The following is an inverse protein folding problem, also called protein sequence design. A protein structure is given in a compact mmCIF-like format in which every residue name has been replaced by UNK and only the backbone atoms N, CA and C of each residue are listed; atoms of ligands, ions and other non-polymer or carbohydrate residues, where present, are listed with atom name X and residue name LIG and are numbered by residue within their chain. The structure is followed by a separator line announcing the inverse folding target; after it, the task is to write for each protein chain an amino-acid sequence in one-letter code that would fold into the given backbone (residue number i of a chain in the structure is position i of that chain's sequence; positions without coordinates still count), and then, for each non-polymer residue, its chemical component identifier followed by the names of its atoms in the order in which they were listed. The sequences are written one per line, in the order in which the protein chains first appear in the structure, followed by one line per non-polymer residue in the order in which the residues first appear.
data_IF_821104773240
#
_entry.id   IF_821104773240
#
_cell.length_a   1.000
_cell.length_b   1.000
_cell.length_c   1.000
_cell.angle_alpha   90.00
_cell.angle_beta   90.00
_cell.angle_gamma   90.00
#
_symmetry.space_group_name_H-M   'P 1'
#
loop_
_entity.id
_entity.type
_entity.pdbx_description
1 polymer ?
#
# COMPACT_ATOMS: atom_id res chain seq x y z
N UNK A 1 5.44 -26.92 -36.92
CA UNK A 1 3.79 -27.24 -36.19
C UNK A 1 3.79 -26.13 -35.49
N UNK A 2 2.05 -25.61 -35.07
CA UNK A 2 2.03 -24.43 -34.56
C UNK A 2 1.18 -24.85 -33.37
N UNK A 3 0.95 -24.69 -32.47
CA UNK A 3 -0.02 -25.17 -30.99
C UNK A 3 -0.37 -23.69 -30.10
N UNK A 4 -1.58 -23.59 -30.09
CA UNK A 4 -2.22 -21.84 -29.04
C UNK A 4 -1.68 -22.92 -27.83
N UNK A 5 -1.51 -21.89 -26.81
CA UNK A 5 -1.42 -22.37 -25.25
C UNK A 5 -2.97 -22.34 -25.05
N UNK A 6 -3.19 -23.24 -24.37
CA UNK A 6 -4.65 -23.95 -23.19
C UNK A 6 -5.42 -24.74 -24.62
N UNK A 7 -4.85 -25.11 -26.13
CA UNK A 7 -5.25 -25.87 -26.47
C UNK A 7 -4.38 -27.44 -26.93
N UNK A 8 -4.81 -28.01 -27.90
CA UNK A 8 -3.95 -29.06 -28.14
C UNK A 8 -3.71 -29.27 -29.51
N UNK A 9 -2.49 -29.28 -30.06
CA UNK A 9 -2.13 -30.12 -31.33
C UNK A 9 -1.53 -31.78 -31.40
N UNK A 10 -1.63 -32.15 -32.51
CA UNK A 10 -0.75 -33.59 -32.60
C UNK A 10 0.14 -33.44 -33.57
N UNK A 11 0.86 -34.58 -33.77
CA UNK A 11 1.95 -34.77 -34.96
C UNK A 11 2.14 -36.40 -35.04
N UNK A 12 2.79 -37.10 -35.96
CA UNK A 12 2.94 -38.31 -36.01
C UNK A 12 4.39 -38.86 -35.86
N UNK A 13 5.20 -39.53 -35.05
CA UNK A 13 6.77 -40.18 -35.00
C UNK A 13 6.57 -41.75 -35.94
N UNK A 14 7.15 -41.68 -37.14
CA UNK A 14 6.90 -43.37 -37.42
C UNK A 14 8.77 -44.19 -37.09
N UNK A 15 8.52 -45.43 -36.60
CA UNK A 15 9.70 -45.94 -35.61
C UNK A 15 9.65 -47.25 -36.71
N UNK A 16 10.77 -47.46 -37.28
CA UNK A 16 11.04 -48.34 -37.75
C UNK A 16 12.08 -49.23 -36.86
N UNK A 17 12.25 -50.78 -37.18
CA UNK A 17 13.20 -51.74 -37.10
C UNK A 17 14.06 -52.21 -38.11
N UNK A 18 15.25 -51.13 -38.26
CA UNK A 18 16.29 -51.74 -39.26
C UNK A 18 17.38 -53.12 -38.97
N UNK A 19 17.03 -53.76 -36.94
CA UNK A 19 17.71 -54.77 -37.02
C UNK A 19 17.17 -55.91 -37.58
N UNK A 20 18.19 -57.00 -36.89
CA UNK A 20 17.67 -58.55 -37.18
C UNK A 20 16.90 -59.01 -36.28
N UNK A 21 16.74 -58.60 -34.97
CA UNK A 21 16.21 -59.21 -33.73
C UNK A 21 14.26 -58.63 -33.79
N UNK A 22 14.17 -59.00 -32.95
CA UNK A 22 12.63 -58.43 -32.26
C UNK A 22 13.26 -57.37 -31.29
N UNK A 23 12.66 -56.10 -31.59
CA UNK A 23 13.33 -55.35 -30.55
C UNK A 23 11.84 -54.08 -29.56
N UNK A 24 12.06 -53.98 -28.57
CA UNK A 24 10.76 -52.84 -27.99
C UNK A 24 11.75 -51.45 -27.72
N UNK A 25 10.87 -50.78 -28.24
CA UNK A 25 11.60 -49.08 -28.05
C UNK A 25 10.62 -48.27 -27.13
N UNK A 26 11.04 -47.99 -26.69
CA UNK A 26 10.53 -46.44 -25.29
C UNK A 26 11.07 -45.19 -25.58
N UNK A 27 9.36 -44.84 -25.80
CA UNK A 27 9.90 -43.21 -26.75
C UNK A 27 9.62 -42.22 -24.99
N UNK A 28 10.17 -41.75 -25.37
CA UNK A 28 10.56 -40.60 -24.43
C UNK A 28 10.60 -39.03 -25.00
N UNK A 29 10.12 -37.86 -24.96
CA UNK A 29 9.61 -36.72 -25.33
C UNK A 29 11.00 -36.05 -24.08
N UNK A 30 11.96 -35.48 -24.94
CA UNK A 30 12.96 -34.68 -23.78
C UNK A 30 13.11 -33.06 -24.45
N UNK A 31 13.56 -32.25 -23.51
CA UNK A 31 13.83 -31.11 -24.08
C UNK A 31 12.41 -30.05 -23.14
N UNK A 32 12.52 -28.86 -23.79
CA UNK A 32 12.04 -27.57 -23.43
C UNK A 32 9.96 -27.81 -23.84
N UNK A 33 10.15 -29.20 -24.68
CA UNK A 33 8.62 -29.31 -25.17
C UNK A 33 8.02 -30.55 -23.88
N UNK A 34 8.89 -31.53 -23.28
CA UNK A 34 8.43 -32.29 -22.43
C UNK A 34 7.44 -31.98 -21.87
N UNK A 35 7.48 -31.15 -20.19
CA UNK A 35 6.72 -30.85 -19.87
C UNK A 35 4.76 -30.82 -20.19
N UNK A 36 4.45 -30.80 -21.89
CA UNK A 36 3.39 -30.39 -22.57
C UNK A 36 3.69 -31.22 -23.41
N UNK A 37 4.26 -32.34 -23.62
CA UNK A 37 3.80 -33.26 -24.58
C UNK A 37 4.23 -34.58 -24.18
N UNK A 38 3.06 -35.45 -24.66
CA UNK A 38 2.62 -36.86 -24.43
C UNK A 38 3.07 -37.62 -25.29
N UNK A 39 3.55 -38.93 -25.50
CA UNK A 39 3.93 -39.98 -26.64
C UNK A 39 3.03 -40.94 -26.43
N UNK A 40 2.05 -41.43 -27.36
CA UNK A 40 1.60 -43.00 -27.52
C UNK A 40 1.38 -43.29 -28.61
N UNK A 41 1.52 -44.34 -28.69
CA UNK A 41 2.07 -45.55 -27.50
C UNK A 41 3.72 -45.22 -27.18
N UNK A 42 4.01 -45.24 -25.40
CA UNK A 42 4.86 -44.62 -25.09
C UNK A 42 6.32 -46.25 -25.78
N UNK A 43 5.62 -47.34 -25.75
CA UNK A 43 6.52 -48.48 -25.81
C UNK A 43 5.69 -49.04 -26.99
N UNK A 44 6.44 -49.37 -27.99
CA UNK A 44 6.65 -49.79 -29.29
C UNK A 44 7.28 -51.26 -29.18
N UNK A 45 6.65 -52.32 -29.60
CA UNK A 45 7.30 -53.94 -30.03
C UNK A 45 7.40 -54.17 -31.44
N UNK A 46 8.71 -54.40 -32.35
CA UNK A 46 8.57 -54.54 -33.87
C UNK A 46 9.98 -55.33 -34.08
N UNK A 47 8.96 -56.29 -35.16
CA UNK A 47 9.79 -56.87 -35.37
C UNK A 47 10.91 -56.83 -36.72
N UNK A 48 11.95 -57.36 -37.55
CA UNK A 48 12.65 -57.02 -37.98
C UNK A 48 12.32 -56.40 -39.86
N UNK A 49 12.36 -55.34 -39.84
CA UNK A 49 11.68 -54.56 -40.99
C UNK A 49 10.16 -53.95 -40.79
N UNK A 50 9.96 -54.10 -39.77
CA UNK A 50 8.14 -53.32 -39.46
C UNK A 50 8.42 -52.03 -39.09
N UNK A 51 7.26 -51.32 -39.11
CA UNK A 51 7.40 -50.02 -38.83
C UNK A 51 6.30 -49.53 -37.80
N UNK A 52 5.95 -49.05 -36.78
CA UNK A 52 5.30 -48.33 -36.37
C UNK A 52 5.12 -46.96 -35.83
N UNK A 53 3.76 -46.21 -36.06
CA UNK A 53 3.35 -45.06 -36.21
C UNK A 53 2.92 -45.03 -34.54
N UNK A 54 3.29 -43.42 -34.22
CA UNK A 54 3.18 -43.29 -32.65
C UNK A 54 2.65 -41.97 -32.65
N UNK A 55 1.42 -41.25 -31.99
CA UNK A 55 1.11 -39.95 -32.03
C UNK A 55 1.70 -39.20 -30.73
N UNK A 56 2.13 -37.87 -31.16
CA UNK A 56 2.42 -37.19 -30.27
C UNK A 56 1.55 -35.73 -30.02
N UNK A 57 1.12 -35.54 -28.81
CA UNK A 57 0.23 -34.70 -28.62
C UNK A 57 1.01 -33.36 -27.74
N UNK A 58 0.64 -32.38 -28.05
CA UNK A 58 1.13 -31.68 -27.38
C UNK A 58 -0.09 -30.30 -26.84
N UNK A 59 -0.13 -30.55 -25.48
CA UNK A 59 -1.00 -29.44 -24.50
C UNK A 59 -0.22 -28.09 -23.86
N UNK A 60 0.77 -27.27 -24.26
CA UNK A 60 1.05 -26.22 -23.57
C UNK A 60 -0.42 -25.43 -22.48
N UNK A 61 -0.07 -25.65 -21.54
CA UNK A 61 -0.87 -24.90 -20.26
C UNK A 61 -0.89 -23.15 -20.68
N UNK A 62 -2.17 -22.44 -20.83
CA UNK A 62 -2.13 -21.29 -21.01
C UNK A 62 -1.27 -20.50 -19.79
N UNK A 63 -0.18 -20.56 -19.93
CA UNK A 63 0.65 -19.67 -18.72
C UNK A 63 2.14 -19.21 -19.92
N UNK A 64 2.08 -18.18 -18.72
CA UNK A 64 3.39 -17.11 -19.58
C UNK A 64 4.86 -17.87 -19.14
N UNK A 65 4.96 -19.11 -18.56
CA UNK A 65 5.96 -19.76 -18.70
C UNK A 65 6.12 -20.37 -19.92
N UNK A 66 5.11 -20.49 -20.38
CA UNK A 66 5.75 -21.05 -21.69
C UNK A 66 5.52 -20.07 -23.04
N UNK A 67 6.95 -19.76 -23.45
CA UNK A 67 7.11 -18.36 -23.88
C UNK A 67 6.62 -19.08 -24.98
N UNK A 68 6.05 -17.83 -25.77
CA UNK A 68 5.70 -17.65 -27.44
C UNK A 68 7.01 -18.36 -28.41
N UNK A 69 6.77 -18.38 -29.53
CA UNK A 69 8.09 -18.79 -30.61
C UNK A 69 8.43 -20.53 -30.69
N UNK A 70 9.59 -20.27 -31.23
CA UNK A 70 9.88 -21.99 -31.56
C UNK A 70 10.05 -22.38 -30.55
N UNK A 71 10.07 -23.48 -30.15
CA UNK A 71 10.57 -24.25 -29.23
C UNK A 71 10.88 -25.56 -30.09
N UNK A 72 12.46 -26.61 -29.25
CA UNK A 72 12.86 -27.49 -29.62
C UNK A 72 12.11 -28.79 -29.33
N UNK A 73 11.76 -29.81 -30.36
CA UNK A 73 11.34 -30.96 -29.97
C UNK A 73 12.20 -31.83 -29.86
N UNK A 74 12.73 -32.91 -29.07
CA UNK A 74 13.64 -33.86 -29.18
C UNK A 74 12.71 -35.30 -28.63
N UNK A 75 12.97 -36.37 -29.41
CA UNK A 75 11.76 -37.39 -29.06
C UNK A 75 13.00 -38.66 -28.52
N UNK A 76 13.67 -39.11 -27.34
CA UNK A 76 14.67 -39.92 -27.44
C UNK A 76 13.75 -41.22 -27.55
N UNK A 77 14.66 -42.28 -28.51
CA UNK A 77 14.27 -43.77 -28.83
C UNK A 77 14.77 -44.62 -28.16
N UNK A 78 14.52 -45.50 -27.17
CA UNK A 78 15.27 -46.31 -26.29
C UNK A 78 15.17 -47.38 -26.86
N UNK A 79 16.17 -48.27 -27.32
CA UNK A 79 16.32 -50.24 -27.85
C UNK A 79 16.19 -50.19 -26.32
N UNK A 80 15.83 -51.61 -25.98
CA UNK A 80 15.86 -52.43 -24.70
C UNK A 80 16.81 -53.29 -24.89
N UNK A 81 17.02 -54.13 -26.25
CA UNK A 81 18.12 -55.51 -26.36
C UNK A 81 19.43 -54.68 -26.65
N UNK A 82 19.03 -53.52 -27.36
CA UNK A 82 20.63 -52.93 -27.88
C UNK A 82 20.64 -50.84 -27.04
N UNK A 83 21.05 -51.17 -25.98
CA UNK A 83 20.41 -49.65 -25.30
C UNK A 83 21.87 -48.77 -25.89
N UNK A 84 22.98 -49.23 -26.32
CA UNK A 84 23.91 -48.27 -26.85
C UNK A 84 23.51 -47.24 -28.40
N UNK A 85 22.29 -48.26 -28.89
CA UNK A 85 22.12 -47.32 -30.30
C UNK A 85 20.79 -47.06 -29.79
N UNK A 86 20.81 -45.73 -29.46
CA UNK A 86 19.76 -44.72 -28.89
C UNK A 86 19.70 -43.37 -30.20
N UNK A 87 18.20 -42.91 -30.50
CA UNK A 87 18.50 -42.16 -31.58
C UNK A 87 17.53 -41.52 -30.84
N UNK A 88 17.78 -39.70 -31.48
CA UNK A 88 16.81 -38.86 -30.82
C UNK A 88 16.53 -37.61 -31.99
N UNK A 89 15.39 -38.17 -32.54
CA UNK A 89 14.76 -37.15 -34.10
C UNK A 89 14.75 -35.82 -33.39
N UNK A 90 14.93 -34.94 -33.64
CA UNK A 90 15.09 -33.19 -33.78
C UNK A 90 13.44 -32.98 -34.31
N UNK A 91 12.98 -31.50 -34.01
CA UNK A 91 12.10 -30.90 -34.35
C UNK A 91 11.65 -29.41 -34.06
N UNK A 92 10.57 -29.04 -34.92
CA UNK A 92 10.36 -27.72 -33.89
C UNK A 92 8.50 -27.89 -33.88
N UNK A 93 8.70 -27.35 -33.15
CA UNK A 93 6.91 -26.70 -32.41
C UNK A 93 6.67 -25.10 -32.29
N UNK A 94 5.96 -24.51 -32.91
CA UNK A 94 5.87 -23.25 -32.79
C UNK A 94 4.53 -22.81 -32.07
N UNK A 95 4.78 -22.33 -30.47
CA UNK A 95 3.60 -21.52 -29.28
C UNK A 95 3.50 -20.72 -30.13
N UNK A 96 1.95 -20.34 -30.34
CA UNK A 96 1.33 -19.42 -30.88
C UNK A 96 1.36 -18.63 -29.50
N UNK A 97 1.55 -16.81 -29.90
CA UNK A 97 1.99 -16.08 -28.79
C UNK A 97 0.15 -15.72 -28.19
N UNK A 98 -0.06 -15.42 -26.85
CA UNK A 98 -1.45 -15.08 -25.99
C UNK A 98 -1.01 -14.18 -24.88
N UNK A 99 -1.62 -12.70 -25.02
CA UNK A 99 -1.56 -11.32 -24.61
C UNK A 99 -2.89 -11.61 -23.57
N UNK A 100 -2.14 -11.20 -22.31
CA UNK A 100 -2.99 -11.14 -20.88
C UNK A 100 -2.46 -10.14 -20.41
N UNK A 101 -2.94 -8.32 -20.07
CA UNK A 101 -2.23 -7.85 -19.26
C UNK A 101 -3.44 -7.37 -18.24
N UNK A 102 -2.77 -7.42 -16.78
CA UNK A 102 -3.76 -6.68 -15.79
C UNK A 102 -2.87 -5.93 -15.07
N UNK A 103 -4.04 -4.68 -14.44
CA UNK A 103 -3.41 -3.36 -13.75
C UNK A 103 -4.53 -3.38 -12.99
N UNK A 104 -3.65 -2.92 -11.81
CA UNK A 104 -4.61 -2.60 -10.46
C UNK A 104 -4.18 -0.56 -9.84
N UNK A 105 -4.94 -0.09 -9.85
CA UNK A 105 -4.99 1.18 -9.27
C UNK A 105 -4.81 1.44 -7.62
N UNK A 106 -3.76 1.44 -6.80
CA UNK A 106 -3.61 1.36 -5.52
C UNK A 106 -3.01 2.78 -4.77
N UNK A 107 -3.55 3.61 -3.75
CA UNK A 107 -5.02 3.24 -3.67
C UNK A 107 -6.00 3.91 -4.53
N UNK A 108 -7.55 3.33 -4.36
CA UNK A 108 -8.49 3.91 -5.56
C UNK A 108 -8.91 5.46 -5.02
N UNK A 109 -8.40 5.52 -3.87
CA UNK A 109 -9.26 6.88 -3.66
C UNK A 109 -7.88 7.67 -2.43
N UNK A 110 -7.82 8.90 -2.84
CA UNK A 110 -6.79 9.45 -2.23
C UNK A 110 -7.18 11.29 -1.99
N UNK A 111 -7.08 11.81 -0.44
CA UNK A 111 -6.99 13.23 -0.32
C UNK A 111 -6.01 14.00 -0.46
N UNK A 112 -6.07 15.02 -0.82
CA UNK A 112 -4.87 16.21 -1.09
C UNK A 112 -5.50 17.78 -1.29
N UNK A 113 -4.24 18.94 -0.74
CA UNK A 113 -5.01 20.08 -1.05
C UNK A 113 -5.03 20.20 -2.76
N UNK A 114 -3.37 19.68 -3.45
CA UNK A 114 -3.74 20.35 -4.41
C UNK A 114 -2.90 19.07 -5.45
N UNK A 115 -2.69 17.85 -4.79
CA UNK A 115 -2.68 16.75 -5.54
C UNK A 115 -2.30 15.95 -4.62
N UNK A 116 -1.93 14.18 -4.89
CA UNK A 116 -1.73 12.80 -4.73
C UNK A 116 -1.00 12.44 -5.18
N UNK A 117 -0.27 11.34 -4.79
CA UNK A 117 0.21 10.20 -5.43
C UNK A 117 -0.03 8.75 -5.21
N UNK A 118 -0.36 7.78 -6.36
CA UNK A 118 -1.14 6.62 -6.37
C UNK A 118 0.29 5.83 -7.42
N UNK A 119 -0.23 5.00 -6.94
CA UNK A 119 0.99 3.57 -7.70
C UNK A 119 0.01 2.92 -8.84
N UNK A 120 -0.32 2.55 -10.05
CA UNK A 120 -0.42 1.61 -10.91
C UNK A 120 0.76 0.71 -10.80
N UNK A 121 -0.14 -0.47 -10.09
CA UNK A 121 1.04 -1.93 -10.41
C UNK A 121 -0.03 -2.65 -12.51
N UNK A 122 1.17 -2.97 -12.85
CA UNK A 122 0.47 -3.53 -14.27
C UNK A 122 1.40 -4.63 -14.24
N UNK A 123 1.00 -6.35 -14.93
CA UNK A 123 1.88 -7.62 -14.46
C UNK A 123 1.38 -8.52 -16.54
N UNK A 124 2.47 -8.12 -17.16
CA UNK A 124 2.08 -9.47 -18.21
C UNK A 124 2.25 -10.75 -17.52
N UNK A 125 0.55 -10.97 -17.85
CA UNK A 125 0.08 -12.71 -17.85
C UNK A 125 -0.09 -13.58 -19.54
N UNK A 126 0.51 -12.71 -20.08
CA UNK A 126 0.94 -13.42 -21.49
C UNK A 126 2.60 -14.15 -21.74
N UNK A 127 2.50 -14.33 -22.73
CA UNK A 127 3.67 -15.39 -22.81
C UNK A 127 4.62 -14.65 -24.16
N UNK A 128 4.48 -13.37 -24.65
CA UNK A 128 5.49 -12.28 -25.05
C UNK A 128 5.49 -11.33 -24.46
N UNK A 129 6.84 -10.64 -24.47
CA UNK A 129 6.85 -9.10 -24.25
C UNK A 129 6.04 -8.53 -24.15
N UNK A 130 5.48 -7.52 -23.46
CA UNK A 130 4.34 -6.36 -24.05
C UNK A 130 5.15 -4.85 -23.42
N UNK A 131 4.81 -4.19 -24.49
CA UNK A 131 5.60 -2.75 -24.38
C UNK A 131 3.53 -2.06 -23.51
N UNK A 132 3.99 -1.38 -22.59
CA UNK A 132 2.67 -0.83 -22.03
C UNK A 132 2.80 0.50 -21.66
N UNK A 133 1.80 0.94 -22.25
CA UNK A 133 1.51 2.61 -22.42
C UNK A 133 0.64 2.66 -21.25
N UNK A 134 1.02 3.70 -19.94
CA UNK A 134 0.11 4.26 -19.28
C UNK A 134 -0.91 5.40 -19.47
N UNK A 135 -1.61 5.43 -19.78
CA UNK A 135 -2.53 6.93 -19.55
C UNK A 135 -3.69 7.07 -18.36
N UNK A 136 -3.53 8.49 -18.61
CA UNK A 136 -4.85 8.93 -17.54
C UNK A 136 -5.82 9.52 -18.18
N UNK A 137 -7.35 9.09 -17.96
CA UNK A 137 -8.39 9.83 -18.68
C UNK A 137 -9.14 10.58 -17.38
N UNK A 138 -9.59 12.27 -17.48
CA UNK A 138 -10.91 12.33 -16.79
C UNK A 138 -11.91 13.16 -18.11
N UNK A 139 -13.07 13.14 -17.28
CA UNK A 139 -13.92 13.57 -17.94
C UNK A 139 -14.23 15.35 -18.60
N UNK A 140 -13.56 15.56 -17.23
CA UNK A 140 -13.34 17.29 -17.33
C UNK A 140 -11.73 17.45 -17.30
N UNK A 141 -11.86 18.64 -17.34
CA UNK A 141 -9.96 19.41 -17.40
C UNK A 141 -9.78 19.44 -16.12
N UNK A 142 -9.81 19.21 -14.89
CA UNK A 142 -9.78 19.96 -13.74
C UNK A 142 -8.18 19.44 -12.86
N UNK A 143 -8.22 17.73 -13.41
CA UNK A 143 -6.67 17.25 -13.13
C UNK A 143 -6.05 17.51 -14.43
N UNK A 144 -4.73 17.10 -13.67
CA UNK A 144 -3.40 16.82 -14.76
C UNK A 144 -3.09 15.19 -14.39
N UNK A 145 -2.54 14.71 -14.97
CA UNK A 145 -2.51 13.08 -14.95
C UNK A 145 -0.79 12.82 -15.45
N UNK A 146 0.17 12.40 -14.55
CA UNK A 146 1.46 12.12 -15.18
C UNK A 146 2.27 10.80 -14.56
N UNK A 147 2.38 10.16 -15.46
CA UNK A 147 3.15 8.61 -15.14
C UNK A 147 4.62 8.70 -14.96
N UNK A 148 4.87 8.17 -14.10
CA UNK A 148 6.47 7.90 -14.50
C UNK A 148 7.22 6.61 -13.98
N UNK A 149 7.35 5.61 -15.01
CA UNK A 149 7.54 6.38 -16.91
C UNK A 149 6.21 6.63 -17.11
N UNK A 150 5.63 6.75 -18.35
CA UNK A 150 4.47 6.79 -18.99
C UNK A 150 4.19 5.50 -19.43
N UNK A 151 5.58 4.58 -20.26
CA UNK A 151 6.11 3.44 -20.81
C UNK A 151 6.76 2.58 -20.18
N UNK A 152 6.29 1.27 -20.08
CA UNK A 152 7.13 0.36 -19.70
C UNK A 152 7.24 -1.20 -20.16
N UNK A 153 8.25 -1.62 -20.36
CA UNK A 153 8.04 -2.75 -21.15
C UNK A 153 7.80 -3.85 -20.13
N UNK A 154 7.48 -4.99 -20.46
CA UNK A 154 7.20 -5.40 -19.48
C UNK A 154 7.39 -7.52 -19.96
N UNK A 155 8.41 -8.17 -19.30
CA UNK A 155 8.36 -9.48 -19.76
C UNK A 155 7.57 -10.44 -19.82
N UNK A 156 7.22 -11.95 -20.19
CA UNK A 156 6.01 -12.57 -19.78
C UNK A 156 6.19 -12.53 -18.05
N UNK A 157 5.00 -12.64 -17.61
CA UNK A 157 5.09 -13.11 -15.89
C UNK A 157 5.83 -11.55 -15.08
N UNK A 158 6.18 -10.52 -15.55
CA UNK A 158 7.12 -9.28 -15.16
C UNK A 158 5.38 -8.80 -14.57
N UNK A 159 6.00 -8.17 -13.73
CA UNK A 159 4.80 -7.07 -12.28
C UNK A 159 5.67 -5.90 -12.27
N UNK A 160 5.26 -4.66 -12.81
CA UNK A 160 5.87 -3.41 -12.63
C UNK A 160 4.94 -2.33 -11.86
N UNK A 161 5.42 -1.70 -11.03
CA UNK A 161 4.83 -0.28 -9.82
C UNK A 161 5.24 0.90 -10.95
N UNK A 162 4.48 1.39 -11.48
CA UNK A 162 4.67 3.05 -11.61
C UNK A 162 3.88 4.11 -10.87
N UNK A 163 4.19 5.20 -11.01
CA UNK A 163 4.04 6.06 -9.90
C UNK A 163 3.00 7.18 -11.03
N UNK A 164 1.91 6.94 -10.22
CA UNK A 164 0.70 8.19 -10.92
C UNK A 164 1.01 9.29 -10.04
N UNK A 165 0.97 10.44 -10.50
CA UNK A 165 1.06 11.86 -9.50
C UNK A 165 -0.08 12.44 -10.55
N UNK A 166 -1.42 12.67 -9.61
CA UNK A 166 -2.49 13.40 -9.87
C UNK A 166 -2.39 14.74 -9.39
N UNK A 167 -2.86 16.23 -10.12
CA UNK A 167 -2.74 17.13 -9.32
C UNK A 167 -3.78 17.98 -9.59
N UNK A 168 -4.92 18.35 -9.12
CA UNK A 168 -5.83 19.35 -9.72
C UNK A 168 -4.93 20.87 -10.70
N UNK A 169 -6.03 21.69 -10.98
CA UNK A 169 -5.06 22.78 -11.74
C UNK A 169 -5.36 24.12 -10.81
N UNK A 170 -6.48 24.37 -9.47
CA UNK A 170 -6.47 25.32 -9.18
C UNK A 170 -6.73 24.63 -7.64
N UNK A 171 -6.55 25.58 -6.96
CA UNK A 171 -6.39 25.82 -5.09
C UNK A 171 -7.66 25.63 -5.00
N UNK A 172 -8.26 24.87 -3.49
CA UNK A 172 -9.88 25.66 -2.94
C UNK A 172 -9.55 26.18 -1.70
N UNK A 173 -9.48 26.92 -1.67
CA UNK A 173 -8.63 27.98 -0.39
C UNK A 173 -10.04 27.91 0.80
N UNK A 174 -11.01 28.01 0.91
CA UNK A 174 -12.22 27.58 1.67
C UNK A 174 -13.12 27.21 0.97
N UNK A 175 -14.08 26.26 1.87
CA UNK A 175 -15.08 25.49 1.21
C UNK A 175 -15.24 24.23 1.70
N UNK A 176 -15.80 23.18 1.21
CA UNK A 176 -16.59 21.60 1.58
C UNK A 176 -15.21 20.73 0.43
N UNK A 177 -14.98 19.94 0.99
CA UNK A 177 -13.98 18.82 0.00
C UNK A 177 -15.04 18.73 -1.33
N UNK A 178 -14.16 18.38 -2.35
CA UNK A 178 -14.15 18.45 -3.44
C UNK A 178 -13.56 17.07 -4.21
N UNK A 179 -14.40 16.22 -4.82
CA UNK A 179 -13.94 14.87 -5.35
C UNK A 179 -14.07 14.85 -6.80
N UNK A 180 -13.11 14.43 -7.27
CA UNK A 180 -12.82 14.57 -9.17
C UNK A 180 -12.30 13.17 -9.21
N UNK A 181 -13.39 12.24 -10.13
CA UNK A 181 -13.02 11.13 -10.74
C UNK A 181 -12.55 11.29 -11.35
N UNK A 182 -11.55 10.11 -11.97
CA UNK A 182 -10.23 9.91 -13.46
C UNK A 182 -10.41 8.64 -13.19
N UNK A 183 -9.63 8.22 -14.49
CA UNK A 183 -9.48 6.58 -14.86
C UNK A 183 -7.97 6.42 -15.37
N UNK A 184 -7.45 5.21 -15.08
CA UNK A 184 -6.33 4.63 -15.41
C UNK A 184 -6.48 3.53 -16.39
N UNK A 185 -5.66 3.50 -18.13
CA UNK A 185 -6.05 3.35 -18.72
C UNK A 185 -4.28 2.18 -19.19
N UNK A 186 -4.57 1.39 -19.16
CA UNK A 186 -3.24 0.35 -19.40
C UNK A 186 -3.40 -0.10 -21.37
N UNK A 187 -2.68 0.25 -21.96
CA UNK A 187 -2.77 0.06 -23.03
C UNK A 187 -1.65 -0.92 -23.60
N UNK A 188 -1.56 -1.78 -24.64
CA UNK A 188 -0.48 -2.33 -24.98
C UNK A 188 -0.26 -1.45 -26.29
N UNK A 189 0.94 -1.03 -26.22
CA UNK A 189 1.83 0.31 -27.08
C UNK A 189 2.07 -1.02 -28.11
N UNK A 190 1.16 -0.85 -29.29
CA UNK A 190 1.49 -1.34 -30.84
C UNK A 190 3.00 -0.85 -31.32
N UNK A 191 3.27 -2.39 -31.20
CA UNK A 191 5.13 -2.64 -31.84
C UNK A 191 4.85 -2.01 -32.83
N UNK A 192 6.44 -1.38 -32.86
CA UNK A 192 6.99 -0.70 -34.43
C UNK A 192 6.85 -1.54 -35.30
N UNK A 193 6.36 -1.92 -35.98
CA UNK A 193 5.77 -2.95 -37.24
C UNK A 193 4.04 -3.16 -37.57
N UNK A 194 3.87 -2.18 -38.22
CA UNK A 194 2.64 -1.56 -39.29
C UNK A 194 2.42 -0.40 -39.25
N UNK A 195 3.53 1.01 -39.53
CA UNK A 195 3.14 1.93 -40.33
C UNK A 195 2.83 1.89 -41.65
N UNK A 196 1.67 1.51 -42.27
CA UNK A 196 1.03 1.51 -43.59
C UNK A 196 -0.78 1.19 -43.35
N UNK A 197 -1.55 2.15 -42.54
CA UNK A 197 -3.30 1.36 -43.08
C UNK A 197 -3.56 2.84 -42.67
N UNK A 198 -4.11 3.94 -43.29
CA UNK A 198 -4.49 4.88 -43.56
C UNK A 198 -6.14 4.78 -42.45
N UNK A 199 -6.55 6.00 -41.93
CA UNK A 199 -7.59 5.66 -40.92
C UNK A 199 -8.96 5.92 -42.04
N UNK A 200 -9.68 4.77 -42.26
CA UNK A 200 -11.03 4.47 -42.65
C UNK A 200 -12.35 5.35 -41.58
N UNK A 201 -12.64 6.23 -41.90
CA UNK A 201 -13.91 6.74 -41.10
C UNK A 201 -15.16 6.04 -40.89
N UNK A 202 -16.37 5.59 -39.78
CA UNK A 202 -17.40 5.30 -39.99
C UNK A 202 -18.14 3.78 -39.78
N UNK A 203 -18.13 3.41 -38.37
CA UNK A 203 -19.42 3.21 -38.19
C UNK A 203 -20.02 3.07 -36.59
N UNK A 204 -20.88 3.76 -36.29
CA UNK A 204 -21.87 3.77 -35.29
C UNK A 204 -22.61 2.16 -35.05
N UNK A 205 -21.49 1.35 -34.24
CA UNK A 205 -22.93 0.01 -33.97
C UNK A 205 -22.31 -0.61 -32.53
N UNK A 206 -23.20 -0.96 -31.94
CA UNK A 206 -23.77 -2.13 -30.74
C UNK A 206 -22.20 -2.31 -30.06
N UNK A 207 -22.30 -1.86 -28.65
CA UNK A 207 -21.48 -2.91 -27.66
C UNK A 207 -21.45 -4.11 -27.53
N UNK A 208 -20.40 -4.99 -28.29
CA UNK A 208 -20.83 -6.04 -27.76
C UNK A 208 -20.32 -6.58 -26.85
N UNK A 209 -20.24 -6.88 -25.50
CA UNK A 209 -18.98 -7.50 -24.56
C UNK A 209 -18.59 -8.62 -25.06
N UNK A 210 -17.39 -8.87 -25.66
CA UNK A 210 -16.87 -10.23 -26.11
C UNK A 210 -14.92 -9.88 -26.44
N UNK A 211 -14.39 -9.00 -26.79
CA UNK A 211 -13.23 -9.07 -27.03
C UNK A 211 -12.23 -9.48 -25.91
N UNK A 212 -11.39 -10.64 -25.12
CA UNK A 212 -10.55 -10.64 -24.48
C UNK A 212 -9.08 -9.60 -24.88
N UNK A 213 -8.86 -8.50 -24.52
CA UNK A 213 -7.78 -7.92 -25.26
C UNK A 213 -8.22 -6.02 -24.97
N UNK A 214 -9.46 -5.28 -24.53
CA UNK A 214 -9.70 -3.89 -24.14
C UNK A 214 -9.07 -4.01 -23.36
N UNK A 215 -8.40 -2.72 -22.86
CA UNK A 215 -7.90 -2.39 -21.50
C UNK A 215 -9.23 -1.65 -21.03
N UNK A 216 -9.12 -2.66 -20.13
CA UNK A 216 -10.13 -2.10 -18.66
C UNK A 216 -10.13 -0.50 -18.28
N UNK A 217 -10.76 -0.06 -17.94
CA UNK A 217 -10.00 1.52 -17.11
C UNK A 217 -10.53 0.85 -15.95
N UNK A 218 -9.60 1.52 -15.44
CA UNK A 218 -9.14 1.70 -13.67
C UNK A 218 -9.76 2.80 -13.37
N UNK A 219 -11.11 2.91 -12.32
CA UNK A 219 -11.25 3.97 -11.48
C UNK A 219 -10.48 4.32 -10.41
N UNK A 220 -10.40 5.74 -10.53
CA UNK A 220 -9.51 6.49 -9.02
C UNK A 220 -10.09 7.50 -8.92
N UNK A 221 -9.92 8.46 -7.44
CA UNK A 221 -10.72 9.53 -7.16
C UNK A 221 -9.48 10.29 -6.22
N UNK A 222 -9.96 11.69 -6.93
CA UNK A 222 -9.09 12.38 -5.73
C UNK A 222 -10.19 13.13 -5.10
N UNK A 223 -9.82 13.59 -3.95
CA UNK A 223 -10.87 14.60 -2.97
C UNK A 223 -9.56 15.44 -2.87
N UNK A 224 -10.29 16.68 -3.03
CA UNK A 224 -9.33 17.91 -3.12
C UNK A 224 -9.76 18.82 -1.86
N UNK A 225 -8.98 19.06 -0.71
CA UNK A 225 -9.37 19.01 0.11
C UNK A 225 -9.18 20.99 0.52
N UNK A 226 -9.55 21.85 1.17
CA UNK A 226 -9.48 23.45 1.29
C UNK A 226 -8.74 23.39 1.93
N UNK A 227 -7.16 24.41 1.71
CA UNK A 227 -6.39 24.69 2.48
C UNK A 227 -6.28 25.32 3.53
N UNK A 228 -7.47 26.37 3.82
CA UNK A 228 -8.03 27.02 4.88
C UNK A 228 -8.95 26.72 5.56
N UNK A 229 -9.51 26.04 7.12
CA UNK A 229 -10.92 25.99 7.36
C UNK A 229 -11.81 27.17 7.14
N UNK A 230 -13.16 27.31 7.58
CA UNK A 230 -14.02 28.19 7.20
C UNK A 230 -13.79 28.94 8.81
N UNK A 231 -13.65 28.71 9.40
CA UNK A 231 -13.36 29.41 11.27
C UNK A 231 -12.22 30.28 11.12
N UNK A 232 -11.40 29.54 10.16
CA UNK A 232 -10.58 30.95 10.59
C UNK A 232 -10.58 32.54 9.75
N UNK A 233 -11.89 32.72 8.98
CA UNK A 233 -12.44 33.94 8.47
C UNK A 233 -13.10 34.35 9.39
N UNK A 234 -13.81 33.47 10.29
CA UNK A 234 -14.66 34.06 11.26
C UNK A 234 -13.89 34.54 13.00
N UNK A 235 -12.58 34.12 12.65
CA UNK A 235 -11.76 34.58 14.03
C UNK A 235 -10.40 35.84 13.33
N UNK A 236 -10.44 35.79 12.07
CA UNK A 236 -10.18 37.28 11.21
C UNK A 236 -10.66 38.14 11.34
N UNK A 237 -11.85 38.06 11.15
CA UNK A 237 -13.77 38.71 11.40
C UNK A 237 -13.55 39.55 12.38
N UNK A 238 -13.17 38.40 13.89
CA UNK A 238 -13.57 38.85 15.07
C UNK A 238 -12.05 39.95 15.39
N UNK A 239 -10.90 39.34 15.02
CA UNK A 239 -9.80 40.24 14.97
C UNK A 239 -9.56 41.54 14.50
N UNK A 240 -9.99 41.58 13.38
CA UNK A 240 -10.59 42.81 12.47
C UNK A 240 -11.69 44.08 13.46
N UNK A 241 -12.91 43.42 13.67
CA UNK A 241 -13.63 43.94 14.82
C UNK A 241 -12.70 44.40 16.27
N UNK A 242 -12.32 43.63 16.66
CA UNK A 242 -11.32 44.24 18.18
C UNK A 242 -10.78 44.98 17.41
N UNK A 243 -9.90 45.16 16.22
CA UNK A 243 -8.58 46.07 15.82
C UNK A 243 -9.87 47.39 16.12
N UNK A 244 -10.54 47.72 15.42
CA UNK A 244 -11.63 48.82 15.24
C UNK A 244 -12.22 49.53 16.29
N UNK A 245 -12.55 48.19 17.08
CA UNK A 245 -13.36 48.82 18.02
C UNK A 245 -11.96 49.38 19.22
N UNK A 246 -10.73 48.89 19.68
CA UNK A 246 -9.60 49.37 19.82
C UNK A 246 -9.68 51.12 19.14
N UNK A 247 -9.04 50.93 17.90
CA UNK A 247 -9.25 52.40 17.21
C UNK A 247 -10.32 53.37 17.48
N UNK A 248 -11.20 52.58 17.64
CA UNK A 248 -12.58 53.72 17.75
C UNK A 248 -13.15 54.34 18.98
N UNK A 249 -12.78 53.00 20.07
CA UNK A 249 -13.24 53.35 21.67
C UNK A 249 -11.88 53.59 22.81
N UNK A 250 -10.90 52.47 22.57
CA UNK A 250 -10.17 52.63 23.43
C UNK A 250 -8.54 53.89 23.06
N UNK A 251 -8.77 53.85 21.63
CA UNK A 251 -7.56 55.05 21.41
C UNK A 251 -7.65 56.61 22.10
N UNK A 252 -9.29 56.76 21.73
CA UNK A 252 -9.42 57.72 21.94
C UNK A 252 -9.61 58.23 23.63
N UNK A 253 -10.38 57.58 24.10
CA UNK A 253 -10.11 57.32 25.75
C UNK A 253 -9.02 57.22 26.03
N UNK A 254 -8.17 56.94 25.87
CA UNK A 254 -6.76 56.51 26.55
C UNK A 254 -5.99 57.74 26.14
N UNK A 255 -5.67 58.91 25.15
CA UNK A 255 -5.62 60.11 25.12
C UNK A 255 -6.33 61.05 25.75
N UNK A 256 -7.32 60.96 25.94
CA UNK A 256 -8.48 61.61 27.06
C UNK A 256 -7.79 61.76 28.20
N UNK A 257 -7.67 60.54 29.14
CA UNK A 257 -7.08 60.16 30.42
C UNK A 257 -5.83 60.24 30.51
N UNK A 258 -4.89 60.06 29.60
CA UNK A 258 -2.97 60.80 29.78
C UNK A 258 -3.37 62.33 29.54
N UNK A 259 -4.54 62.93 28.70
CA UNK A 259 -4.36 63.82 28.77
C UNK A 259 -4.80 65.08 30.06
N UNK A 260 -6.06 64.07 30.66
CA UNK A 260 -6.60 64.59 31.77
C UNK A 260 -5.25 64.04 33.13
N UNK A 261 -4.55 62.97 33.00
CA UNK A 261 -3.47 63.02 33.95
C UNK A 261 -2.84 63.58 34.02
N UNK A 262 -2.04 64.24 32.55
CA UNK A 262 -1.29 65.85 32.67
C UNK A 262 -1.60 66.79 33.36
N UNK A 263 -3.21 67.26 32.79
CA UNK A 263 -3.85 68.52 33.30
C UNK A 263 -3.97 68.52 34.71
N UNK A 264 -4.57 67.47 35.48
CA UNK A 264 -4.22 66.84 36.97
C UNK A 264 -3.27 67.18 37.75
N UNK A 265 -1.87 66.30 37.09
CA UNK A 265 -0.36 66.59 38.00
C UNK A 265 0.09 68.13 37.47
N UNK A 266 -0.44 68.24 36.07
CA UNK A 266 -0.34 70.11 36.25
C UNK A 266 -0.53 71.30 36.95
N UNK A 267 -1.89 70.67 37.65
CA UNK A 267 -3.26 71.42 38.53
C UNK A 267 -2.32 71.37 40.07
N UNK A 268 -1.90 70.07 40.40
CA UNK A 268 -1.43 69.68 41.77
C UNK A 268 0.03 70.11 41.55
N UNK A 269 0.76 70.78 40.83
CA UNK A 269 2.15 70.83 41.18
C UNK A 269 1.71 72.70 40.87
N UNK A 270 0.50 73.39 40.58
CA UNK A 270 0.26 74.93 40.41
C UNK A 270 -0.57 74.93 42.13
N UNK A 271 -1.21 73.77 42.44
CA UNK A 271 -1.82 74.09 44.13
C UNK A 271 -0.60 73.85 45.18
N UNK A 272 0.46 72.69 44.97
CA UNK A 272 1.32 73.01 45.69
C UNK A 272 2.08 74.42 45.73
N UNK A 273 2.48 75.29 44.68
CA UNK A 273 3.16 76.50 44.87
C UNK A 273 2.22 76.88 44.88
N UNK A 274 0.76 76.95 45.37
CA UNK A 274 -0.24 78.42 45.71
C UNK A 274 -0.49 77.95 47.56
N UNK A 275 -0.28 76.77 47.96
CA UNK A 275 -0.25 76.69 49.36
C UNK A 275 0.91 76.96 49.95
N UNK A 276 2.26 77.73 49.33
CA UNK A 276 3.03 78.19 49.37
C UNK A 276 3.30 79.41 48.98
N UNK A 277 2.24 80.20 50.10
CA UNK A 277 2.22 81.71 49.39
C UNK A 277 3.78 82.45 50.23
N UNK A 278 4.15 82.78 48.72
CA UNK A 278 5.41 83.85 48.72
C UNK A 278 6.01 84.85 50.21
N UNK A 279 7.16 84.33 50.37
CA UNK A 279 8.08 85.86 50.42
C UNK A 279 9.24 85.64 49.43
N UNK A 280 9.15 86.98 49.37
CA UNK A 280 10.54 86.92 48.02
C UNK A 280 11.91 87.37 49.05
N UNK A 281 13.01 87.63 47.72
CA UNK A 281 14.58 86.82 48.03
C UNK A 281 15.13 88.13 49.14
N UNK A 282 16.57 87.84 49.92
CA UNK A 282 17.18 88.43 49.88
C UNK A 282 18.55 87.53 51.11
N UNK A 283 19.42 87.41 50.88
CA UNK A 283 20.80 86.85 51.41
C UNK A 283 21.86 86.12 50.65
N UNK A 284 22.61 86.41 50.08
CA UNK A 284 23.75 85.89 49.45
C UNK A 284 24.49 85.37 50.58
N UNK A 285 25.39 83.86 50.35
CA UNK A 285 26.21 83.53 50.90
C UNK A 285 26.82 82.12 50.26
N UNK A 286 27.99 82.79 48.99
CA UNK A 286 28.74 81.41 48.65
C UNK A 286 29.68 81.12 49.37
N UNK A 287 30.77 80.00 49.40
CA UNK A 287 30.96 79.14 47.97
C UNK A 287 31.55 77.80 48.22
N UNK A 288 31.59 77.38 47.06
CA UNK A 288 32.33 76.20 46.24
C UNK A 288 31.52 75.28 45.64
N UNK A 289 32.19 75.26 44.22
CA UNK A 289 33.03 74.64 44.02
C UNK A 289 32.60 73.52 43.01
N UNK A 290 32.36 73.12 41.43
CA UNK A 290 32.75 72.95 40.95
C UNK A 290 32.86 71.61 40.54
N UNK A 291 31.87 70.79 39.41
CA UNK A 291 31.98 70.84 37.95
C UNK A 291 32.85 69.14 37.55
N UNK A 292 32.00 68.48 36.37
CA UNK A 292 32.58 67.04 36.13
C UNK A 292 31.34 67.03 35.31
N UNK A 293 31.82 66.87 34.08
CA UNK A 293 31.11 66.39 32.71
C UNK A 293 31.81 65.43 32.36
N UNK A 294 31.38 64.33 31.77
CA UNK A 294 32.25 63.36 31.25
C UNK A 294 31.87 61.81 31.32
N UNK A 295 31.24 61.50 30.02
CA UNK A 295 31.31 60.44 28.93
C UNK A 295 31.95 59.17 29.43
N UNK A 296 31.26 57.90 28.41
CA UNK A 296 31.83 56.23 28.34
C UNK A 296 33.01 56.25 28.55
N UNK A 297 33.37 54.80 28.21
CA UNK A 297 33.34 53.49 27.09
C UNK A 297 33.14 52.18 27.41
N UNK A 298 33.07 51.28 26.40
CA UNK A 298 32.73 50.21 26.01
C UNK A 298 33.38 48.92 26.77
N UNK A 299 33.23 47.80 27.10
CA UNK A 299 34.32 46.75 27.01
C UNK A 299 33.67 45.54 27.67
N UNK A 300 33.82 45.13 26.68
CA UNK A 300 33.62 43.15 26.34
C UNK A 300 33.44 42.05 27.50
N UNK A 301 33.16 41.14 27.57
CA UNK A 301 32.82 40.12 28.26
C UNK A 301 34.15 39.06 28.64
N UNK A 302 34.27 38.02 29.10
CA UNK A 302 33.46 36.55 28.38
C UNK A 302 33.27 35.35 29.90
N UNK A 303 33.31 34.33 29.17
CA UNK A 303 32.80 33.39 29.23
C UNK A 303 32.68 32.56 30.89
N UNK A 304 32.17 31.68 30.71
CA UNK A 304 31.71 30.35 32.47
C UNK A 304 30.56 29.42 32.18
N UNK A 305 30.86 28.24 31.26
CA UNK A 305 30.46 27.17 31.28
C UNK A 305 30.91 26.65 32.33
N UNK A 306 29.75 25.52 32.26
CA UNK A 306 29.79 24.36 33.20
C UNK A 306 28.66 23.46 32.18
N UNK A 307 29.65 22.41 31.84
CA UNK A 307 29.49 21.27 31.56
C UNK A 307 29.86 19.92 32.66
N UNK A 308 29.31 19.09 32.62
CA UNK A 308 27.96 18.36 31.84
C UNK A 308 27.73 17.31 33.37
N UNK A 309 27.33 15.84 32.76
CA UNK A 309 27.61 15.20 31.57
C UNK A 309 26.19 14.44 31.83
N UNK A 310 25.88 13.77 30.14
CA UNK A 310 25.86 12.61 30.10
C UNK A 310 24.51 11.69 29.93
N UNK A 311 23.62 11.87 28.42
CA UNK A 311 22.52 10.91 28.36
C UNK A 311 22.25 10.51 27.29
N UNK A 312 22.66 9.10 26.89
CA UNK A 312 22.49 9.01 24.82
C UNK A 312 21.02 8.87 24.85
N UNK A 313 20.58 9.80 23.74
CA UNK A 313 19.29 9.57 23.41
C UNK A 313 19.48 9.46 21.64
N UNK A 314 19.09 8.55 21.57
CA UNK A 314 19.05 8.30 19.79
C UNK A 314 17.78 8.76 19.24
N UNK A 315 17.87 9.16 17.83
CA UNK A 315 16.93 9.76 17.06
C UNK A 315 15.28 9.48 17.09
N UNK A 316 14.83 10.79 17.26
CA UNK A 316 13.51 10.65 16.94
C UNK A 316 13.26 11.93 16.37
N UNK A 317 12.87 11.17 14.82
CA UNK A 317 12.16 11.69 13.70
C UNK A 317 10.69 12.64 14.11
N UNK A 318 10.28 13.27 14.83
CA UNK A 318 9.11 14.09 15.16
C UNK A 318 7.73 13.99 14.32
N UNK A 319 7.53 13.21 13.45
CA UNK A 319 5.98 13.70 12.62
C UNK A 319 5.16 13.45 13.60
N UNK A 320 4.48 14.52 14.12
CA UNK A 320 2.89 14.72 14.76
C UNK A 320 1.67 15.58 13.83
N UNK A 321 1.01 14.84 13.30
CA UNK A 321 -0.21 14.86 14.43
C UNK A 321 -1.69 14.76 13.37
N UNK A 322 -2.13 13.82 13.61
CA UNK A 322 -3.42 13.49 12.99
C UNK A 322 -4.37 12.07 13.55
N UNK A 323 -4.65 12.07 15.31
CA UNK A 323 -5.84 11.28 15.67
C UNK A 323 -5.25 9.96 16.76
N UNK A 324 -4.83 10.64 18.13
CA UNK A 324 -4.92 9.91 19.32
C UNK A 324 -4.75 8.74 19.35
N UNK A 325 -4.11 7.45 18.87
CA UNK A 325 -4.05 6.30 19.33
C UNK A 325 -2.83 6.00 19.54
N UNK A 326 -2.20 5.12 20.31
CA UNK A 326 -1.44 4.29 19.80
C UNK A 326 -1.02 2.85 18.95
N UNK A 327 -0.58 2.23 18.40
CA UNK A 327 -0.43 1.14 18.06
C UNK A 327 -0.36 0.22 18.47
N UNK A 328 -0.65 -0.95 18.33
CA UNK A 328 -1.26 -1.87 19.41
C UNK A 328 -1.46 -3.08 18.96
N UNK A 329 -0.69 -4.17 19.35
CA UNK A 329 -0.64 -5.40 19.13
C UNK A 329 -0.53 -6.42 20.29
N UNK A 330 -1.32 -7.29 20.59
CA UNK A 330 -1.63 -8.64 21.08
C UNK A 330 -1.80 -9.92 21.04
N UNK A 331 -1.21 -10.52 21.73
CA UNK A 331 -0.78 -12.10 21.67
C UNK A 331 -1.74 -12.55 22.11
N UNK A 332 -2.85 -13.41 21.98
CA UNK A 332 -3.54 -14.56 23.47
C UNK A 332 -3.16 -15.77 22.73
N UNK A 333 -2.51 -16.73 23.59
CA UNK A 333 -2.21 -17.76 23.72
C UNK A 333 -2.74 -18.84 24.49
N UNK A 334 -3.26 -19.96 23.89
CA UNK A 334 -4.52 -20.92 23.83
C UNK A 334 -3.77 -22.45 23.91
N UNK A 335 -3.76 -22.77 25.21
CA UNK A 335 -3.41 -24.41 25.49
C UNK A 335 -4.31 -25.26 26.05
N UNK A 336 -5.22 -26.12 25.05
CA UNK A 336 -5.75 -26.65 25.23
C UNK A 336 -5.99 -28.22 25.25
N UNK A 337 -6.25 -29.24 26.49
CA UNK A 337 -6.27 -30.53 26.45
C UNK A 337 -7.32 -30.77 25.09
N UNK A 338 -6.97 -32.34 24.74
CA UNK A 338 -8.28 -33.22 24.27
C UNK A 338 -9.31 -33.27 24.51
N UNK A 339 -10.57 -32.72 24.19
CA UNK A 339 -11.61 -33.00 24.34
C UNK A 339 -11.90 -32.25 25.40
N UNK A 340 -11.02 -31.03 25.35
CA UNK A 340 -11.82 -29.68 26.28
C UNK A 340 -11.58 -28.53 25.41
N UNK A 341 -12.77 -27.55 26.15
CA UNK A 341 -12.74 -26.11 25.90
C UNK A 341 -12.49 -25.03 26.57
N UNK A 342 -11.03 -24.30 25.83
CA UNK A 342 -10.44 -23.17 27.64
C UNK A 342 -9.89 -21.92 26.15
N UNK A 343 -10.40 -20.76 26.90
CA UNK A 343 -10.22 -19.70 26.42
C UNK A 343 -9.11 -19.10 27.00
N UNK A 344 -8.56 -17.97 26.42
CA UNK A 344 -7.25 -16.89 26.24
C UNK A 344 -8.07 -15.69 25.69
N UNK A 345 -7.51 -14.84 26.78
CA UNK A 345 -8.48 -13.53 26.29
C UNK A 345 -7.23 -12.05 26.75
N UNK A 346 -7.73 -11.17 26.02
CA UNK A 346 -7.23 -9.84 26.28
C UNK A 346 -8.15 -8.66 26.95
N UNK A 347 -8.10 -8.05 27.96
CA UNK A 347 -9.04 -7.19 28.47
C UNK A 347 -8.54 -6.15 27.97
N UNK A 348 -9.27 -5.24 27.34
CA UNK A 348 -9.04 -3.81 27.17
C UNK A 348 -8.99 -3.05 28.43
N UNK A 349 -8.00 -1.94 28.64
CA UNK A 349 -8.39 -1.25 30.23
C UNK A 349 -9.28 0.03 29.76
N UNK A 350 -9.25 0.08 31.16
CA UNK A 350 -10.16 1.48 31.45
C UNK A 350 -9.62 2.30 31.09
N UNK A 351 -10.34 3.12 30.41
CA UNK A 351 -10.60 4.71 29.53
C UNK A 351 -9.77 4.69 28.57
N UNK A 352 -9.89 3.49 27.87
CA UNK A 352 -9.00 2.92 26.33
C UNK A 352 -10.47 1.97 25.88
N UNK A 353 -10.32 2.43 24.32
CA UNK A 353 -10.88 2.02 23.44
C UNK A 353 -9.86 1.11 22.03
N UNK A 354 -9.90 -0.02 22.18
CA UNK A 354 -9.00 -0.86 21.19
C UNK A 354 -9.93 -0.99 19.77
N UNK A 355 -9.22 -0.07 18.99
CA UNK A 355 -10.07 -0.43 17.13
C UNK A 355 -9.21 -1.50 16.69
N UNK A 356 -9.64 -2.42 16.63
CA UNK A 356 -9.07 -3.78 15.57
C UNK A 356 -8.97 -3.99 14.53
N UNK A 357 -7.99 -3.70 13.21
CA UNK A 357 -8.22 -3.79 12.27
C UNK A 357 -7.36 -5.00 11.79
N UNK A 358 -6.96 -5.91 12.73
CA UNK A 358 -6.20 -7.46 11.98
C UNK A 358 -6.05 -8.29 13.09
N UNK A 359 -6.32 -9.37 12.53
CA UNK A 359 -6.44 -11.00 13.43
C UNK A 359 -5.59 -12.06 12.43
N UNK A 360 -4.94 -12.33 12.76
CA UNK A 360 -3.79 -13.60 12.59
C UNK A 360 -4.04 -14.70 13.42
N UNK A 361 -4.55 -16.30 12.98
CA UNK A 361 -4.78 -17.31 13.59
C UNK A 361 -3.67 -18.18 13.36
N UNK A 362 -3.19 -18.92 14.00
CA UNK A 362 -1.73 -20.02 13.94
C UNK A 362 -2.49 -21.32 14.08
N UNK A 363 -2.84 -22.07 13.90
CA UNK A 363 -2.66 -23.21 13.92
C UNK A 363 -1.85 -24.57 13.59
N UNK A 364 -0.25 -24.03 14.02
CA UNK A 364 0.94 -24.27 13.64
C UNK A 364 0.96 -25.58 13.82
N UNK A 365 0.27 -26.62 14.44
CA UNK A 365 0.40 -28.16 15.46
C UNK A 365 0.02 -28.78 13.81
N UNK A 366 -1.54 -28.46 13.29
CA UNK A 366 -2.03 -28.90 12.75
C UNK A 366 -3.10 -29.66 13.48
N UNK A 367 -3.64 -28.96 14.60
CA UNK A 367 -4.86 -29.41 15.29
C UNK A 367 -5.83 -29.81 14.63
N UNK A 368 -7.06 -30.36 15.31
CA UNK A 368 -8.39 -30.48 14.73
C UNK A 368 -9.08 -30.13 15.52
N UNK A 369 -10.90 -29.47 15.59
CA UNK A 369 -11.59 -28.65 16.37
C UNK A 369 -12.24 -27.78 16.08
N UNK A 370 -12.04 -26.32 17.19
CA UNK A 370 -12.92 -25.29 16.60
C UNK A 370 -12.07 -24.28 17.57
N UNK A 371 -11.62 -23.42 16.55
CA UNK A 371 -11.88 -21.84 17.43
C UNK A 371 -12.61 -20.55 17.29
N UNK A 372 -13.04 -20.28 18.23
CA UNK A 372 -14.09 -18.91 18.10
C UNK A 372 -13.88 -17.81 18.54
N UNK A 373 -13.33 -16.52 18.01
CA UNK A 373 -13.09 -15.54 18.17
C UNK A 373 -14.28 -14.50 18.47
N UNK A 374 -13.99 -12.99 19.73
CA UNK A 374 -15.15 -12.94 19.88
C UNK A 374 -14.39 -11.71 20.51
N UNK A 375 -15.21 -10.00 20.49
CA UNK A 375 -14.63 -9.10 20.72
C UNK A 375 -15.89 -8.64 20.96
N UNK A 376 -15.61 -8.54 22.65
CA UNK A 376 -16.62 -8.50 23.94
C UNK A 376 -18.11 -9.59 23.64
N UNK A 377 -19.44 -9.16 23.65
CA UNK A 377 -20.38 -9.56 23.32
C UNK A 377 -20.37 -10.32 21.85
N UNK A 378 -19.43 -9.67 20.71
CA UNK A 378 -20.27 -10.08 19.30
C UNK A 378 -19.22 -11.60 19.27
N UNK A 379 -19.13 -12.12 18.59
CA UNK A 379 -18.65 -13.64 17.93
C UNK A 379 -18.49 -12.89 16.86
N UNK A 380 -17.06 -13.02 15.89
CA UNK A 380 -16.35 -11.87 14.78
C UNK A 380 -16.33 -13.68 13.91
N UNK A 381 -16.06 -14.67 14.49
CA UNK A 381 -16.03 -15.68 13.69
C UNK A 381 -15.83 -17.39 14.63
N UNK A 382 -16.19 -18.39 13.59
CA UNK A 382 -15.81 -19.61 14.17
C UNK A 382 -15.08 -20.41 13.14
N UNK A 383 -13.96 -21.22 12.95
CA UNK A 383 -13.34 -21.91 12.48
C UNK A 383 -12.96 -23.36 12.73
N UNK A 384 -12.77 -24.22 11.91
CA UNK A 384 -12.50 -25.63 12.25
C UNK A 384 -11.01 -25.51 11.48
N UNK A 385 -10.55 -25.99 12.92
CA UNK A 385 -8.76 -25.60 12.96
C UNK A 385 -8.59 -26.62 11.90
N UNK A 386 -8.97 -27.46 11.63
CA UNK A 386 -8.41 -28.54 10.26
C UNK A 386 -8.48 -27.70 9.18
N UNK A 387 -8.90 -27.13 8.61
CA UNK A 387 -9.30 -25.88 7.66
C UNK A 387 -7.70 -25.12 7.25
N UNK A 388 -7.38 -24.99 8.45
CA UNK A 388 -5.85 -23.82 8.02
C UNK A 388 -4.94 -24.38 8.74
N UNK A 389 -3.74 -23.75 8.67
CA UNK A 389 -2.77 -23.22 9.43
C UNK A 389 -2.32 -21.99 9.94
N UNK A 390 -2.58 -21.15 9.23
CA UNK A 390 -2.82 -19.70 9.10
C UNK A 390 -3.61 -19.15 8.55
N UNK A 391 -3.77 -17.98 9.48
CA UNK A 391 -5.68 -17.89 8.61
C UNK A 391 -4.96 -16.03 9.17
N UNK A 392 -5.35 -15.18 8.16
CA UNK A 392 -5.57 -13.60 8.68
C UNK A 392 -7.01 -13.41 8.05
N UNK A 393 -7.54 -12.22 8.67
CA UNK A 393 -8.45 -11.57 8.89
C UNK A 393 -8.37 -9.69 8.87
N UNK A 394 -8.49 -9.26 7.57
CA UNK A 394 -8.56 -7.91 8.38
C UNK A 394 -9.88 -7.18 7.68
N UNK A 395 -9.59 -5.63 8.31
CA UNK A 395 -10.93 -5.02 8.10
C UNK A 395 -10.89 -3.27 7.92
N UNK A 396 -11.21 -3.07 7.06
CA UNK A 396 -11.35 -1.48 6.64
C UNK A 396 -11.56 -0.50 7.38
N UNK A 397 -12.97 -0.95 8.26
CA UNK A 397 -13.72 -0.60 8.87
C UNK A 397 -13.22 -0.85 10.18
N UNK A 398 -12.14 -0.30 11.32
CA UNK A 398 -11.62 -1.03 12.47
C UNK A 398 -13.13 -1.46 13.55
N UNK A 399 -12.99 -2.43 14.02
CA UNK A 399 -13.95 -3.31 15.16
C UNK A 399 -13.43 -2.60 16.64
N UNK A 400 -14.60 -1.46 16.90
CA UNK A 400 -14.65 -1.51 18.60
C UNK A 400 -14.30 -2.41 19.25
N UNK A 401 -13.35 -2.66 20.18
CA UNK A 401 -13.50 -3.00 21.58
C UNK A 401 -13.47 -2.23 22.68
N UNK A 402 -14.69 -1.85 23.29
CA UNK A 402 -15.00 -0.59 24.83
C UNK A 402 -13.84 -1.10 25.36
N UNK A 403 -13.83 -0.21 26.31
CA UNK A 403 -13.15 -0.30 27.80
C UNK A 403 -13.66 -1.43 28.52
N UNK A 404 -13.07 -2.11 29.26
CA UNK A 404 -13.03 -3.09 30.24
C UNK A 404 -14.11 -4.69 29.09
N UNK A 405 -13.98 -4.42 27.92
CA UNK A 405 -14.48 -5.36 27.47
C UNK A 405 -13.07 -6.61 27.16
N UNK A 406 -13.44 -7.82 26.49
CA UNK A 406 -12.28 -8.69 26.27
C UNK A 406 -11.98 -9.07 24.70
N UNK A 407 -11.06 -9.34 24.23
CA UNK A 407 -10.64 -9.94 23.14
C UNK A 407 -10.41 -11.64 22.89
N UNK A 408 -11.29 -12.53 23.40
CA UNK A 408 -11.04 -13.62 23.45
C UNK A 408 -11.39 -14.75 22.44
N UNK A 409 -9.76 -15.64 22.38
CA UNK A 409 -10.44 -16.87 22.14
C UNK A 409 -10.53 -17.92 22.51
N UNK A 410 -11.86 -18.44 22.35
CA UNK A 410 -12.37 -19.72 22.97
C UNK A 410 -11.67 -21.16 21.85
N UNK A 411 -11.29 -21.92 22.27
CA UNK A 411 -10.31 -23.31 21.49
C UNK A 411 -11.22 -24.53 22.19
N UNK A 412 -11.74 -25.10 21.34
CA UNK A 412 -11.86 -26.88 21.57
C UNK A 412 -11.75 -27.52 20.71
N UNK A 413 -10.67 -28.12 21.76
CA UNK A 413 -9.29 -29.20 20.83
C UNK A 413 -10.29 -31.03 20.44
N UNK A 414 -10.58 -31.28 19.51
CA UNK A 414 -10.92 -32.46 19.16
C UNK A 414 -9.84 -33.29 19.37
N UNK A 415 -8.75 -32.91 18.53
CA UNK A 415 -7.58 -33.70 18.36
C UNK A 415 -6.20 -33.01 18.33
N UNK A 416 -5.37 -33.52 18.90
CA UNK A 416 -4.23 -32.51 19.09
C UNK A 416 -3.37 -32.94 17.99
N UNK A 417 -2.56 -32.02 16.88
CA UNK A 417 -1.95 -32.22 15.69
C UNK A 417 -0.58 -32.67 15.95
N UNK A 418 -0.03 -32.81 14.84
CA UNK A 418 0.98 -33.71 14.48
C UNK A 418 2.05 -32.80 13.74
N UNK A 419 3.39 -32.11 13.86
CA UNK A 419 3.74 -31.21 13.47
C UNK A 419 4.93 -32.22 12.50
N UNK A 420 5.84 -31.33 11.62
CA UNK A 420 6.68 -31.96 10.74
C UNK A 420 7.78 -33.48 11.52
N UNK A 421 8.04 -32.68 12.63
CA UNK A 421 8.58 -33.75 13.63
C UNK A 421 8.04 -35.27 13.58
N UNK A 422 6.77 -35.33 13.55
CA UNK A 422 6.27 -36.92 13.76
C UNK A 422 6.01 -37.54 14.61
N UNK A 423 6.27 -36.55 15.96
CA UNK A 423 5.52 -36.90 17.31
C UNK A 423 4.64 -35.65 17.56
N UNK A 424 3.07 -36.72 17.86
CA UNK A 424 2.15 -35.59 17.92
C UNK A 424 2.20 -35.07 19.64
N UNK A 425 1.42 -34.26 19.35
CA UNK A 425 1.70 -32.90 20.40
C UNK A 425 0.24 -33.76 21.73
N UNK A 426 0.61 -32.96 22.81
CA UNK A 426 -0.20 -33.45 23.77
C UNK A 426 -1.43 -32.86 24.31
N UNK A 427 -1.61 -31.60 23.39
CA UNK A 427 -2.77 -30.86 23.47
C UNK A 427 -2.62 -30.17 22.35
N UNK A 428 -4.03 -29.34 21.93
CA UNK A 428 -3.87 -28.33 20.82
C UNK A 428 -3.60 -27.05 21.29
N UNK A 429 -2.53 -26.39 20.63
CA UNK A 429 -2.37 -25.01 20.72
C UNK A 429 -2.16 -23.90 19.76
N UNK A 430 -2.97 -22.98 19.81
CA UNK A 430 -3.35 -22.38 19.29
C UNK A 430 -3.49 -20.51 19.51
N UNK A 431 -2.90 -19.54 18.87
CA UNK A 431 -2.20 -18.38 18.64
C UNK A 431 -2.77 -17.52 17.69
N UNK A 432 -3.77 -16.60 18.96
CA UNK A 432 -4.27 -15.73 17.90
C UNK A 432 -3.58 -14.26 18.11
N UNK A 433 -2.86 -13.71 17.44
CA UNK A 433 -2.49 -12.23 17.10
C UNK A 433 -3.51 -11.12 16.66
N UNK A 434 -3.50 -9.94 17.85
CA UNK A 434 -4.67 -8.57 17.12
C UNK A 434 -4.28 -7.45 17.22
N UNK A 435 -3.86 -6.66 16.00
CA UNK A 435 -3.44 -6.02 16.26
C UNK A 435 -4.60 -4.48 15.46
N UNK A 436 -4.28 -3.32 15.45
CA UNK A 436 -5.03 -2.17 15.71
C UNK A 436 -4.44 -0.87 16.57
N UNK A 437 -5.40 0.03 16.90
CA UNK A 437 -5.12 1.07 17.70
C UNK A 437 -5.95 1.28 18.84
N UNK A 438 -5.02 1.50 19.89
CA UNK A 438 -5.36 1.60 21.26
C UNK A 438 -5.20 3.11 21.26
N UNK A 439 -6.91 3.78 21.55
CA UNK A 439 -6.82 5.39 22.46
C UNK A 439 -7.78 5.43 23.08
N UNK A 440 -7.08 6.53 23.57
CA UNK A 440 -7.95 7.07 24.93
C UNK A 440 -9.58 7.61 24.28
N UNK A 441 -10.32 6.99 25.55
CA UNK A 441 -11.64 7.38 25.25
C UNK A 441 -11.81 8.97 25.79
N UNK A 442 -12.40 9.94 24.58
CA UNK A 442 -12.79 10.56 24.83
C UNK A 442 -14.23 10.85 25.96
N UNK A 443 -13.58 11.37 27.25
CA UNK A 443 -14.46 11.91 28.03
C UNK A 443 -15.48 12.84 28.35
#
# INVERSE_FOLDING_TARGET
MTVSPGGTATTTLTVRNDGDIVEAYTLEVVGDCAAWTTVEPARVSLYPGTSETVTLTFAPPRSHEVRAGVTPLAVRVLPAERPESVVVPESTVTVAPFHELRAELEPRRRRGWLGARFRTAVQNKGNTPVDVVLAGRQDGEDLTLGFTPDKKRLEPGESAEVALKVRARKLIWFGEPVTWPFEVLATEGGGEGEADAEPKAVATGSVDHGQPGGAEPLPGEFAQIPVLPKWLLIVLAALLALLLAWFALVRPAVQSTAKQAGAKAAQEETERGREQGSTPPGGAENPAGGRGEGTGPDGTGPGGTGSGPGGTGGGGGTGGNGGGGEQASRTIDVKTRAGATEEGAYKVPAGKVFRVTDVVVANFQGDEGLVTISFGENKITTIALETFRNQDYHWVTPIQVPENATVTASVTCAKPGTPATGQQASGCHQVLNVSGVLSDLAR
#
